data_IF_329136915403
#
_entry.id   IF_329136915403
#
_cell.length_a   1.000
_cell.length_b   1.000
_cell.length_c   1.000
_cell.angle_alpha   90.00
_cell.angle_beta   90.00
_cell.angle_gamma   90.00
#
_symmetry.space_group_name_H-M   'P 1'
#
loop_
_entity.id
_entity.type
_entity.pdbx_description
1 polymer ?
#
# COMPACT_ATOMS: atom_id res chain seq x y z
N UNK A 1 -0.15 1.88 -31.41
CA UNK A 1 -0.51 0.67 -31.94
C UNK A 1 -0.30 0.36 -31.01
N UNK A 2 -1.24 -0.41 -30.27
CA UNK A 2 -1.23 -1.71 -29.00
C UNK A 2 -0.80 -2.62 -29.62
N UNK A 3 0.52 -3.36 -29.45
CA UNK A 3 1.27 -4.52 -29.89
C UNK A 3 0.20 -5.69 -29.33
N UNK A 4 -0.09 -6.69 -29.85
CA UNK A 4 -1.10 -8.03 -29.58
C UNK A 4 -0.56 -8.20 -27.96
N UNK A 5 -0.06 -7.73 -27.25
CA UNK A 5 -0.09 -8.48 -26.52
C UNK A 5 0.47 -7.53 -25.24
N UNK A 6 -0.18 -6.12 -25.13
CA UNK A 6 0.23 -5.16 -24.31
C UNK A 6 -1.28 -5.06 -24.01
N UNK A 7 -1.12 -4.79 -22.36
CA UNK A 7 -2.73 -4.66 -21.98
C UNK A 7 -2.70 -3.25 -21.57
N UNK A 8 -3.24 -2.15 -21.06
CA UNK A 8 -3.24 -1.19 -20.56
C UNK A 8 -4.58 -1.37 -19.29
N UNK A 9 -3.86 -0.79 -18.33
CA UNK A 9 -5.12 -1.02 -16.77
C UNK A 9 -4.22 0.16 -16.09
N UNK A 10 -5.28 0.17 -14.52
CA UNK A 10 -5.10 1.02 -13.94
C UNK A 10 -5.76 0.90 -12.35
N UNK A 11 -4.84 1.35 -11.87
CA UNK A 11 -5.59 0.57 -10.27
C UNK A 11 -5.64 1.77 -9.37
N UNK A 12 -6.83 1.72 -8.33
CA UNK A 12 -7.13 3.17 -7.53
C UNK A 12 -6.87 2.26 -5.85
N UNK A 13 -6.07 2.51 -5.35
CA UNK A 13 -6.06 2.45 -3.75
C UNK A 13 -6.26 3.60 -2.88
N UNK A 14 -6.98 2.95 -2.05
CA UNK A 14 -8.07 3.67 -0.85
C UNK A 14 -7.19 3.49 0.77
N UNK A 15 -6.18 4.06 0.56
CA UNK A 15 -5.72 3.53 2.19
C UNK A 15 -6.05 3.88 3.47
N UNK A 16 -6.16 3.12 4.38
CA UNK A 16 -6.74 2.92 5.50
C UNK A 16 -6.41 4.44 6.53
N UNK A 17 -5.44 5.46 5.53
CA UNK A 17 -5.32 6.65 6.44
C UNK A 17 -6.37 7.69 6.01
N UNK A 18 -7.60 7.62 5.32
CA UNK A 18 -8.72 8.46 5.13
C UNK A 18 -7.89 9.78 4.66
N UNK A 19 -6.69 9.61 3.75
CA UNK A 19 -6.11 11.28 2.79
C UNK A 19 -6.73 10.71 1.63
N UNK A 20 -7.09 10.07 1.31
CA UNK A 20 -8.05 10.03 -0.45
C UNK A 20 -7.64 8.62 -1.29
N UNK A 21 -7.26 9.05 -2.59
CA UNK A 21 -7.41 8.24 -3.35
C UNK A 21 -5.55 7.85 -4.77
N UNK A 22 -5.21 6.71 -4.15
CA UNK A 22 -3.76 7.16 -5.09
C UNK A 22 -4.45 6.28 -6.66
N UNK A 23 -4.36 6.75 -7.91
CA UNK A 23 -4.46 6.38 -9.46
C UNK A 23 -3.39 6.55 -9.99
N UNK A 24 -3.61 5.09 -10.48
CA UNK A 24 -2.38 5.04 -11.76
C UNK A 24 -2.89 3.97 -13.06
N UNK A 25 -2.73 4.57 -13.80
CA UNK A 25 -2.88 4.08 -15.26
C UNK A 25 -1.37 3.45 -15.90
N UNK A 26 -1.27 2.64 -16.15
CA UNK A 26 -0.16 1.24 -16.50
C UNK A 26 -0.46 0.90 -18.34
N UNK A 27 0.48 0.42 -19.21
CA UNK A 27 0.53 -0.14 -19.96
C UNK A 27 1.95 -1.24 -19.42
N UNK A 28 1.04 -2.25 -19.40
CA UNK A 28 1.28 -3.90 -19.43
C UNK A 28 2.26 -4.36 -20.64
N UNK A 29 3.18 -4.38 -20.78
CA UNK A 29 3.98 -5.06 -21.66
C UNK A 29 4.34 -6.67 -21.71
N UNK A 30 4.58 -7.67 -22.20
CA UNK A 30 5.03 -8.92 -22.48
C UNK A 30 6.65 -9.01 -22.47
N UNK A 31 7.02 -9.70 -21.59
CA UNK A 31 8.05 -9.76 -21.50
C UNK A 31 8.88 -11.01 -21.01
N UNK A 32 9.75 -11.51 -21.27
CA UNK A 32 10.51 -13.19 -20.90
C UNK A 32 9.92 -13.85 -19.69
N UNK A 33 9.78 -15.34 -20.15
CA UNK A 33 9.41 -15.66 -17.96
C UNK A 33 10.57 -15.60 -17.31
N UNK A 34 10.54 -15.18 -15.98
CA UNK A 34 11.07 -15.49 -14.91
C UNK A 34 10.44 -16.23 -14.34
N UNK A 35 10.69 -16.53 -12.73
CA UNK A 35 10.61 -17.42 -11.89
C UNK A 35 9.25 -17.61 -11.46
N UNK A 36 7.88 -16.86 -12.25
CA UNK A 36 6.80 -17.00 -12.28
C UNK A 36 5.99 -16.82 -13.68
N UNK A 37 6.55 -17.28 -15.18
CA UNK A 37 6.12 -17.55 -16.50
C UNK A 37 5.71 -15.87 -17.04
N UNK A 38 6.21 -14.61 -16.38
CA UNK A 38 5.92 -14.15 -17.47
C UNK A 38 6.62 -12.61 -16.92
N UNK A 39 7.47 -12.24 -17.44
CA UNK A 39 8.39 -11.04 -16.78
C UNK A 39 6.99 -9.54 -17.44
N UNK A 40 6.40 -8.77 -16.76
CA UNK A 40 5.94 -7.62 -17.23
C UNK A 40 7.23 -7.04 -17.09
N UNK A 41 7.13 -6.09 -18.24
CA UNK A 41 7.29 -4.46 -18.44
C UNK A 41 6.15 -3.52 -18.18
N UNK A 42 6.23 -2.71 -17.47
CA UNK A 42 5.58 -1.90 -17.71
C UNK A 42 5.52 0.06 -17.72
N UNK A 43 5.15 0.59 -18.09
CA UNK A 43 5.35 1.94 -18.58
C UNK A 43 4.12 2.70 -17.85
N UNK A 44 4.32 3.87 -17.04
CA UNK A 44 3.63 4.51 -16.54
C UNK A 44 2.88 5.54 -17.46
N UNK A 45 1.40 5.50 -17.83
CA UNK A 45 0.61 6.17 -18.69
C UNK A 45 0.44 7.45 -17.87
N UNK A 46 -0.41 7.56 -16.87
CA UNK A 46 -0.71 9.00 -15.78
C UNK A 46 -0.89 8.29 -14.58
N UNK A 47 -0.71 8.90 -13.68
CA UNK A 47 -0.89 8.98 -12.27
C UNK A 47 -1.05 10.03 -11.58
N UNK A 48 -2.15 9.90 -10.32
CA UNK A 48 -2.68 11.21 -9.42
C UNK A 48 -3.25 10.65 -8.22
N UNK A 49 -3.24 12.06 -7.40
CA UNK A 49 -3.90 11.10 -6.34
C UNK A 49 -4.75 12.53 -5.49
N UNK A 50 -6.07 12.34 -5.15
CA UNK A 50 -6.98 13.31 -4.79
C UNK A 50 -7.52 12.73 -3.07
N UNK A 51 -7.79 13.98 -3.00
CA UNK A 51 -8.27 13.87 -1.22
C UNK A 51 -9.14 13.95 -1.25
N UNK A 52 -10.03 13.14 -0.47
CA UNK A 52 -11.11 12.67 0.10
C UNK A 52 -12.45 14.45 0.40
N UNK A 53 -13.24 14.07 -0.23
CA UNK A 53 -14.29 15.56 0.29
C UNK A 53 -14.50 15.11 2.00
N UNK A 54 -14.37 16.02 2.40
CA UNK A 54 -14.84 15.79 4.22
C UNK A 54 -15.79 15.06 4.23
N UNK A 55 -16.94 15.37 3.77
CA UNK A 55 -17.96 14.89 4.17
C UNK A 55 -17.78 12.69 4.31
N UNK A 56 -16.88 12.43 2.56
CA UNK A 56 -16.59 11.36 2.36
C UNK A 56 -15.86 10.54 3.61
N UNK A 57 -14.67 11.69 3.88
CA UNK A 57 -13.54 11.68 4.71
C UNK A 57 -14.45 11.38 6.07
N UNK A 58 -15.19 11.57 6.72
CA UNK A 58 -15.93 11.48 7.95
C UNK A 58 -16.71 10.45 8.46
N UNK A 59 -17.63 10.20 7.18
CA UNK A 59 -18.18 8.91 6.84
C UNK A 59 -17.64 7.83 6.72
N UNK A 60 -16.35 7.72 5.93
CA UNK A 60 -15.72 6.62 6.25
C UNK A 60 -14.84 6.31 7.33
N UNK A 61 -14.27 7.05 7.65
CA UNK A 61 -13.72 6.89 9.40
C UNK A 61 -14.70 6.56 10.66
N UNK A 62 -16.11 6.24 10.03
CA UNK A 62 -16.93 5.71 11.41
C UNK A 62 -18.09 4.39 11.05
N UNK A 63 -17.14 4.06 9.06
CA UNK A 63 -17.71 3.11 8.68
C UNK A 63 -17.63 1.72 8.85
N UNK A 64 -17.05 1.53 10.14
CA UNK A 64 -17.22 -0.12 11.11
C UNK A 64 -18.01 0.32 12.39
N UNK A 65 -18.66 1.17 12.71
CA UNK A 65 -19.58 1.51 13.54
C UNK A 65 -21.57 1.93 13.09
N UNK A 66 -21.46 1.78 11.53
CA UNK A 66 -22.67 2.33 10.69
C UNK A 66 -23.55 0.85 10.62
N UNK A 67 -24.65 1.26 11.23
CA UNK A 67 -25.76 0.50 11.10
C UNK A 67 -25.65 -0.03 9.62
N UNK A 68 -26.30 -1.12 9.74
CA UNK A 68 -26.56 -1.80 8.01
C UNK A 68 -27.09 -1.27 7.23
N UNK A 69 -28.23 -0.01 7.29
CA UNK A 69 -28.80 0.25 6.25
C UNK A 69 -27.93 1.80 5.33
N UNK A 70 -27.02 2.27 6.81
CA UNK A 70 -26.26 3.37 6.57
C UNK A 70 -24.78 3.64 5.92
N UNK A 71 -24.56 1.87 6.25
CA UNK A 71 -23.45 1.49 5.38
C UNK A 71 -23.64 1.35 3.78
N UNK A 72 -24.82 0.76 3.52
CA UNK A 72 -24.96 0.68 2.02
C UNK A 72 -25.18 1.70 1.38
N UNK A 73 -26.24 2.68 2.36
CA UNK A 73 -26.21 4.30 1.81
C UNK A 73 -24.57 5.45 1.59
N UNK A 74 -23.60 4.81 2.19
CA UNK A 74 -22.15 5.14 2.46
C UNK A 74 -21.16 4.79 1.15
N UNK A 75 -21.31 3.33 1.09
CA UNK A 75 -21.11 2.56 -0.30
C UNK A 75 -21.61 2.87 -1.34
N UNK A 76 -23.10 3.22 -1.44
CA UNK A 76 -23.09 3.85 -3.07
C UNK A 76 -22.65 5.27 -3.30
N UNK A 77 -22.87 5.99 -2.05
CA UNK A 77 -22.30 7.67 -2.50
C UNK A 77 -20.57 7.68 -2.85
N UNK A 78 -19.94 6.61 -1.90
CA UNK A 78 -18.25 6.69 -1.94
C UNK A 78 -18.42 5.79 -3.27
N UNK A 79 -18.91 4.81 -3.80
CA UNK A 79 -18.92 3.94 -4.97
C UNK A 79 -19.28 5.00 -6.52
N UNK A 80 -19.97 6.07 -6.46
CA UNK A 80 -20.51 7.07 -6.94
C UNK A 80 -19.51 7.89 -7.64
N UNK A 81 -18.84 8.17 -6.27
CA UNK A 81 -17.39 8.98 -6.12
C UNK A 81 -16.35 8.92 -6.60
N UNK A 82 -15.83 7.50 -6.74
CA UNK A 82 -14.96 6.39 -7.25
C UNK A 82 -14.88 6.65 -8.43
N UNK A 83 -16.19 6.31 -9.23
CA UNK A 83 -16.62 6.06 -10.76
C UNK A 83 -16.44 7.48 -11.24
N UNK A 84 -16.32 8.60 -10.93
CA UNK A 84 -16.85 9.73 -11.00
C UNK A 84 -15.35 10.40 -11.48
N UNK A 85 -14.65 10.23 -10.17
CA UNK A 85 -12.56 10.41 -10.10
C UNK A 85 -12.50 9.82 -11.18
N UNK A 86 -12.62 8.60 -11.13
CA UNK A 86 -11.83 7.58 -12.40
C UNK A 86 -12.30 7.82 -14.04
N UNK A 87 -13.42 8.72 -14.03
CA UNK A 87 -14.09 9.03 -15.47
C UNK A 87 -12.78 10.36 -15.42
N UNK A 88 -13.46 11.20 -14.93
CA UNK A 88 -12.49 12.63 -14.70
C UNK A 88 -10.90 12.40 -15.18
N UNK A 89 -10.48 11.39 -14.44
CA UNK A 89 -8.94 10.58 -14.72
C UNK A 89 -8.51 10.32 -15.90
N UNK A 90 -9.88 9.49 -16.70
CA UNK A 90 -9.41 9.07 -18.27
C UNK A 90 -9.44 10.75 -19.26
N UNK A 91 -9.87 11.88 -18.61
CA UNK A 91 -10.13 12.85 -19.68
C UNK A 91 -8.63 13.00 -19.94
N UNK A 92 -7.76 13.37 -18.60
CA UNK A 92 -6.53 13.29 -19.03
C UNK A 92 -5.68 12.52 -19.70
N UNK A 93 -6.44 11.01 -20.02
CA UNK A 93 -5.37 10.20 -20.94
C UNK A 93 -5.91 9.95 -22.58
N UNK A 94 -4.76 10.33 -23.05
CA UNK A 94 -5.03 9.99 -24.29
C UNK A 94 -6.07 8.81 -25.08
N UNK A 95 -7.04 8.89 -25.68
CA UNK A 95 -7.65 8.10 -25.92
C UNK A 95 -7.54 6.42 -26.21
N UNK A 96 -6.03 6.41 -27.39
CA UNK A 96 -5.77 5.13 -27.42
C UNK A 96 -4.48 4.41 -26.42
N UNK A 97 -5.19 5.10 -25.45
CA UNK A 97 -4.50 4.73 -24.21
C UNK A 97 -5.26 4.31 -22.88
N UNK A 98 -6.43 4.60 -23.11
CA UNK A 98 -7.50 4.35 -22.12
C UNK A 98 -7.36 2.55 -21.54
N UNK A 99 -7.06 2.98 -19.97
CA UNK A 99 -7.56 1.33 -19.36
C UNK A 99 -8.34 0.74 -19.92
N UNK A 100 -8.10 -0.72 -19.95
CA UNK A 100 -9.19 -1.81 -20.88
C UNK A 100 -9.89 -2.27 -19.27
N UNK A 101 -9.46 -2.35 -17.75
CA UNK A 101 -9.75 -2.80 -16.43
C UNK A 101 -9.28 -1.68 -15.75
N UNK A 102 -10.14 -1.59 -14.68
CA UNK A 102 -9.55 -1.04 -13.56
C UNK A 102 -9.60 -1.47 -12.16
N UNK A 103 -8.33 -2.19 -11.55
CA UNK A 103 -8.23 -2.61 -10.65
C UNK A 103 -8.94 -1.41 -9.13
N UNK A 104 -9.74 -2.15 -7.98
CA UNK A 104 -10.01 -0.93 -6.96
C UNK A 104 -10.03 -1.76 -5.54
N UNK A 105 -9.42 -1.17 -4.87
CA UNK A 105 -8.84 -2.00 -3.64
C UNK A 105 -10.34 -1.33 -2.65
N UNK A 106 -11.03 -0.20 -2.41
CA UNK A 106 -12.01 -0.15 -1.75
C UNK A 106 -11.72 0.13 -0.64
N UNK A 107 -12.81 1.26 0.10
CA UNK A 107 -12.24 1.47 1.74
C UNK A 107 -12.08 0.28 2.72
N UNK A 108 -11.33 -0.32 3.18
CA UNK A 108 -11.50 -1.61 4.16
C UNK A 108 -12.14 -0.92 5.43
N UNK A 109 -13.26 -1.49 5.75
CA UNK A 109 -13.99 -1.48 6.67
C UNK A 109 -13.45 -2.43 7.72
N UNK A 110 -13.03 -3.63 7.66
CA UNK A 110 -13.21 -4.87 8.14
C UNK A 110 -12.18 -5.68 7.91
N UNK A 111 -11.54 -6.49 8.79
CA UNK A 111 -10.21 -7.49 8.43
C UNK A 111 -10.12 -8.16 9.52
N UNK A 112 -11.08 -9.58 9.38
CA UNK A 112 -10.72 -10.45 10.08
C UNK A 112 -10.79 -11.81 9.44
N UNK A 113 -9.91 -12.16 9.05
CA UNK A 113 -9.01 -13.50 8.98
C UNK A 113 -9.22 -14.57 9.17
N UNK A 114 -9.10 -14.74 10.34
CA UNK A 114 -9.25 -15.60 11.53
C UNK A 114 -11.06 -15.54 11.46
N UNK A 115 -11.51 -14.73 11.32
CA UNK A 115 -13.28 -15.18 11.47
C UNK A 115 -13.42 -15.20 9.77
N UNK A 116 -12.61 -15.30 8.45
CA UNK A 116 -12.79 -15.82 7.15
C UNK A 116 -13.83 -14.96 6.27
N UNK A 117 -13.52 -13.36 7.18
CA UNK A 117 -13.71 -12.18 5.77
C UNK A 117 -13.16 -11.36 6.38
N UNK A 118 -13.23 -10.40 4.95
CA UNK A 118 -12.60 -9.13 4.72
C UNK A 118 -13.92 -8.45 3.89
N UNK A 119 -13.78 -7.08 4.40
CA UNK A 119 -15.05 -6.12 3.83
C UNK A 119 -13.84 -4.86 3.55
N UNK A 120 -14.10 -4.36 1.85
CA UNK A 120 -13.68 -3.28 1.81
C UNK A 120 -14.84 -2.69 0.90
N UNK A 121 -15.23 -1.32 1.32
CA UNK A 121 -16.26 -0.46 0.85
C UNK A 121 -15.89 -0.21 -0.63
N UNK A 122 -17.31 -0.82 -1.60
CA UNK A 122 -17.46 -0.62 -3.15
C UNK A 122 -17.62 -1.60 -3.63
N UNK A 123 -18.76 -0.66 -4.54
CA UNK A 123 -19.93 -1.46 -5.08
C UNK A 123 -19.23 -1.34 -6.55
N UNK A 124 -19.22 -2.47 -7.10
CA UNK A 124 -18.73 -2.79 -8.37
C UNK A 124 -19.53 -2.32 -9.80
N UNK A 125 -20.58 -2.27 -9.15
CA UNK A 125 -21.84 -1.69 -10.42
C UNK A 125 -21.90 -0.33 -10.62
N UNK A 126 -22.47 0.28 -9.57
CA UNK A 126 -21.89 1.73 -9.91
C UNK A 126 -20.88 2.27 -10.14
N UNK A 127 -19.82 2.00 -9.26
CA UNK A 127 -18.39 1.97 -10.01
C UNK A 127 -18.08 1.92 -11.74
N UNK A 128 -18.13 0.96 -12.19
CA UNK A 128 -17.87 0.24 -13.20
C UNK A 128 -19.03 1.27 -13.68
N UNK A 129 -20.55 1.56 -13.97
CA UNK A 129 -21.53 2.43 -14.11
C UNK A 129 -21.04 4.14 -14.58
N UNK A 130 -20.52 4.41 -13.54
CA UNK A 130 -19.92 5.57 -13.49
C UNK A 130 -18.85 6.08 -14.24
N UNK A 131 -17.44 5.17 -13.87
CA UNK A 131 -16.52 5.05 -15.40
C UNK A 131 -16.37 4.73 -16.31
N UNK A 132 -17.10 4.26 -16.83
CA UNK A 132 -17.42 3.42 -18.25
C UNK A 132 -16.28 2.21 -18.50
N UNK A 133 -15.90 1.67 -17.36
CA UNK A 133 -15.00 1.14 -17.56
C UNK A 133 -15.21 -0.09 -17.00
N UNK A 134 -14.64 -1.42 -17.04
CA UNK A 134 -14.50 -2.24 -16.80
C UNK A 134 -13.70 -2.79 -15.12
N UNK A 135 -14.42 -2.83 -14.04
CA UNK A 135 -13.87 -2.69 -12.88
C UNK A 135 -13.83 -4.37 -12.35
N UNK A 136 -12.90 -4.49 -11.64
CA UNK A 136 -11.94 -5.45 -10.22
C UNK A 136 -11.76 -5.09 -9.55
N UNK A 137 -12.59 -5.81 -8.45
CA UNK A 137 -12.96 -5.72 -6.75
C UNK A 137 -12.78 -7.11 -5.97
N UNK A 138 -12.70 -6.56 -4.78
CA UNK A 138 -12.45 -7.78 -4.18
C UNK A 138 -11.31 -8.79 -3.98
N UNK A 139 -10.34 -8.22 -4.57
CA UNK A 139 -8.89 -8.63 -4.14
C UNK A 139 -8.83 -10.20 -3.36
N UNK A 140 -9.44 -9.25 -1.73
CA UNK A 140 -8.71 -9.98 -0.38
C UNK A 140 -9.61 -11.21 -0.26
N UNK A 141 -10.60 -11.74 -0.87
CA UNK A 141 -11.60 -12.81 -0.01
C UNK A 141 -11.14 -14.09 -0.30
N UNK A 142 -10.45 -14.23 -1.79
CA UNK A 142 -10.82 -15.42 -2.19
C UNK A 142 -8.87 -15.93 -1.73
N UNK A 143 -8.24 -15.38 -1.29
CA UNK A 143 -7.27 -16.07 -0.46
C UNK A 143 -7.63 -16.29 1.36
N UNK A 144 -8.60 -15.57 1.60
CA UNK A 144 -9.36 -15.53 2.76
C UNK A 144 -10.00 -16.93 2.80
N UNK A 145 -10.69 -17.36 2.07
CA UNK A 145 -11.64 -18.25 1.40
C UNK A 145 -10.72 -19.60 1.44
N UNK A 146 -9.39 -19.74 1.24
CA UNK A 146 -8.20 -20.46 1.12
C UNK A 146 -7.80 -20.67 2.74
N UNK A 147 -8.44 -20.27 3.68
CA UNK A 147 -7.42 -19.98 5.25
C UNK A 147 -6.01 -19.22 5.12
N UNK A 148 -5.94 -18.39 3.67
CA UNK A 148 -4.82 -17.50 4.01
C UNK A 148 -5.54 -15.83 4.72
N UNK A 149 -4.46 -15.19 4.75
CA UNK A 149 -4.65 -13.93 5.47
C UNK A 149 -5.65 -12.72 4.67
N UNK A 150 -5.44 -12.63 2.85
CA UNK A 150 -5.85 -11.73 1.95
C UNK A 150 -5.15 -11.05 2.29
N UNK A 151 -3.88 -10.66 2.88
CA UNK A 151 -2.77 -9.62 2.85
C UNK A 151 -1.33 -10.11 3.26
N UNK A 152 0.06 -9.73 2.90
CA UNK A 152 -0.18 -8.47 2.09
C UNK A 152 -0.42 -8.94 0.79
N UNK A 153 -0.85 -7.80 -0.49
CA UNK A 153 -0.89 -8.39 -1.78
C UNK A 153 0.04 -7.70 -2.17
N UNK A 154 1.11 -6.63 -2.04
CA UNK A 154 2.05 -6.32 -2.35
C UNK A 154 3.44 -6.83 -2.97
N UNK A 155 4.07 -8.09 -2.25
CA UNK A 155 4.46 -9.33 -2.73
C UNK A 155 4.17 -10.00 -4.27
N UNK A 156 3.49 -9.53 -4.97
CA UNK A 156 3.04 -10.31 -5.92
C UNK A 156 3.69 -8.99 -7.10
N UNK A 157 3.73 -7.77 -6.62
CA UNK A 157 4.61 -6.70 -7.50
C UNK A 157 5.89 -7.08 -7.60
N UNK A 158 6.48 -7.24 -6.08
CA UNK A 158 8.09 -6.99 -5.37
C UNK A 158 8.83 -7.94 -6.14
N UNK A 159 7.76 -9.66 -6.59
CA UNK A 159 8.69 -10.77 -7.23
C UNK A 159 8.72 -10.17 -8.46
N UNK A 160 7.50 -9.45 -8.82
CA UNK A 160 7.38 -9.89 -10.91
C UNK A 160 8.25 -8.58 -11.28
N UNK A 161 8.27 -7.44 -10.69
CA UNK A 161 9.10 -6.12 -11.17
C UNK A 161 10.38 -6.03 -10.69
N UNK A 162 10.88 -6.98 -9.72
CA UNK A 162 11.92 -6.06 -8.73
C UNK A 162 12.85 -7.24 -8.27
N UNK A 163 13.14 -8.55 -9.47
CA UNK A 163 13.97 -9.24 -8.86
C UNK A 163 14.89 -9.41 -8.62
N UNK A 164 16.25 -8.11 -8.44
CA UNK A 164 17.54 -7.60 -7.96
C UNK A 164 17.47 -7.45 -6.44
N UNK A 165 16.18 -7.41 -5.91
CA UNK A 165 15.64 -7.06 -4.44
C UNK A 165 15.26 -8.42 -4.10
N UNK A 166 16.17 -8.23 -2.74
CA UNK A 166 15.51 -9.32 -1.55
C UNK A 166 14.16 -9.19 -0.75
N UNK A 167 14.63 -7.37 -0.52
CA UNK A 167 13.80 -6.96 0.76
C UNK A 167 13.36 -5.87 0.40
N UNK A 168 11.78 -5.48 0.59
CA UNK A 168 10.83 -4.32 0.09
C UNK A 168 10.64 -3.75 1.70
N UNK A 169 10.77 -2.36 1.76
CA UNK A 169 10.21 -1.49 2.82
C UNK A 169 9.65 -0.50 2.71
N UNK A 170 8.14 -1.00 2.93
CA UNK A 170 7.25 0.43 3.17
C UNK A 170 7.32 1.11 4.22
N UNK A 171 7.39 2.50 4.17
CA UNK A 171 7.12 3.29 4.86
C UNK A 171 6.64 4.71 4.87
N UNK A 172 5.00 3.49 5.09
CA UNK A 172 3.70 4.30 5.78
C UNK A 172 3.58 5.00 6.86
N UNK A 173 1.97 4.57 7.61
CA UNK A 173 2.04 4.79 8.81
C UNK A 173 2.75 4.11 9.93
N UNK A 174 2.61 2.91 9.29
CA UNK A 174 3.48 1.53 9.98
C UNK A 174 4.72 1.27 8.84
N UNK A 175 5.68 1.26 9.13
CA UNK A 175 6.73 0.57 8.63
C UNK A 175 6.66 -1.30 8.48
N UNK A 176 6.84 -1.05 6.91
CA UNK A 176 6.28 -2.95 7.38
C UNK A 176 7.77 -3.28 6.03
N UNK A 177 8.18 -4.60 6.09
CA UNK A 177 9.16 -5.94 5.67
C UNK A 177 8.83 -6.84 4.78
N UNK A 178 9.10 -6.66 3.70
CA UNK A 178 8.81 -7.97 2.80
C UNK A 178 10.19 -8.52 2.77
N UNK A 179 10.45 -9.66 2.97
CA UNK A 179 10.99 -10.71 2.40
C UNK A 179 11.60 -11.69 1.70
N UNK A 180 12.11 -11.46 0.57
CA UNK A 180 11.88 -12.72 -0.41
C UNK A 180 13.19 -13.80 -0.26
N UNK A 181 13.14 -15.07 0.75
CA UNK A 181 14.15 -16.03 0.50
C UNK A 181 13.73 -17.25 -0.49
N UNK A 182 14.47 -17.96 -0.33
CA UNK A 182 14.10 -19.37 -1.00
C UNK A 182 13.02 -20.01 -0.17
N UNK A 183 12.92 -19.72 0.84
CA UNK A 183 11.70 -20.28 1.92
C UNK A 183 10.34 -19.98 1.68
N UNK A 184 10.63 -18.56 0.84
CA UNK A 184 9.64 -18.07 0.26
C UNK A 184 9.26 -16.99 0.71
N UNK A 185 8.41 -16.31 1.25
CA UNK A 185 8.04 -14.72 1.57
C UNK A 185 7.69 -14.62 2.84
N UNK A 186 8.29 -13.75 3.24
CA UNK A 186 7.65 -13.13 4.48
C UNK A 186 7.35 -11.81 4.64
N UNK A 187 5.90 -11.43 5.06
CA UNK A 187 5.60 -9.87 5.27
C UNK A 187 5.24 -9.69 7.03
N UNK A 188 6.30 -8.79 7.07
CA UNK A 188 5.79 -8.29 8.50
C UNK A 188 6.06 -6.76 9.29
N UNK A 189 4.96 -6.46 10.16
CA UNK A 189 5.30 -5.00 10.57
C UNK A 189 6.42 -4.72 11.04
N UNK A 190 7.05 -3.64 11.18
CA UNK A 190 8.39 -3.76 11.90
C UNK A 190 8.03 -2.50 13.69
N UNK A 191 7.23 -1.03 13.02
CA UNK A 191 7.01 -0.60 13.97
C UNK A 191 6.14 0.68 13.58
N UNK A 192 5.28 1.52 14.14
CA UNK A 192 5.21 2.88 13.87
C UNK A 192 6.28 3.72 13.24
N UNK A 193 5.48 4.44 11.90
CA UNK A 193 6.19 5.28 11.24
C UNK A 193 6.01 6.81 11.15
N UNK A 194 5.03 7.01 10.12
CA UNK A 194 4.67 8.22 9.78
C UNK A 194 3.79 8.74 10.43
N UNK A 195 2.72 7.70 11.53
CA UNK A 195 2.31 8.16 12.48
C UNK A 195 2.69 8.80 13.67
N UNK A 196 3.92 8.42 13.62
CA UNK A 196 4.62 8.90 14.77
C UNK A 196 5.36 9.78 14.49
N UNK A 197 5.52 10.25 13.41
CA UNK A 197 6.34 11.36 12.71
C UNK A 197 5.11 12.04 12.67
N UNK A 198 4.23 12.14 12.01
CA UNK A 198 2.98 13.27 11.97
C UNK A 198 2.35 14.12 13.08
N UNK A 199 2.46 13.01 14.40
CA UNK A 199 1.98 13.35 15.42
C UNK A 199 2.78 14.31 15.90
N UNK A 200 3.96 14.38 16.18
CA UNK A 200 5.15 15.69 16.39
C UNK A 200 5.03 16.70 15.26
N UNK A 201 4.59 16.31 14.25
CA UNK A 201 4.60 17.67 12.91
C UNK A 201 3.13 17.91 13.17
N UNK A 202 2.14 17.69 14.15
CA UNK A 202 0.86 18.62 14.29
C UNK A 202 1.15 19.70 15.09
N UNK A 203 2.66 19.20 16.04
CA UNK A 203 2.26 20.21 17.09
C UNK A 203 3.40 21.58 16.48
N UNK A 204 3.72 21.39 15.59
CA UNK A 204 4.32 22.52 14.55
C UNK A 204 3.19 23.01 13.38
N UNK A 205 1.71 22.84 13.61
CA UNK A 205 0.97 23.01 12.56
C UNK A 205 1.13 22.70 11.27
N UNK A 206 1.94 21.29 11.10
CA UNK A 206 2.38 20.59 9.83
C UNK A 206 1.73 19.38 9.81
N UNK A 207 1.14 18.72 8.49
CA UNK A 207 0.46 17.35 9.00
C UNK A 207 1.88 16.17 8.47
N UNK A 208 2.60 16.98 8.22
CA UNK A 208 4.17 15.72 8.42
C UNK A 208 5.31 16.73 7.99
N UNK A 209 5.93 16.22 8.34
CA UNK A 209 7.80 17.31 8.53
C UNK A 209 8.28 17.36 7.36
N UNK A 210 8.58 17.84 6.09
CA UNK A 210 8.75 17.99 5.11
C UNK A 210 10.34 17.44 4.90
N UNK A 211 10.43 16.85 4.30
CA UNK A 211 12.08 15.88 4.10
C UNK A 211 12.89 16.13 5.14
N UNK A 212 12.12 15.87 6.38
CA UNK A 212 12.44 15.32 7.77
C UNK A 212 13.46 17.10 7.85
N UNK A 213 13.35 18.06 7.67
CA UNK A 213 13.32 19.22 8.03
C UNK A 213 13.66 19.94 9.51
N UNK A 214 12.70 19.47 10.01
CA UNK A 214 12.33 19.60 11.44
C UNK A 214 13.13 18.72 12.21
N UNK A 215 13.02 17.15 11.78
CA UNK A 215 13.67 16.33 12.50
C UNK A 215 15.54 16.62 12.94
N UNK A 216 15.84 17.18 11.44
CA UNK A 216 17.38 17.46 11.12
C UNK A 216 17.52 18.38 12.59
N UNK A 217 16.99 19.09 13.22
CA UNK A 217 17.32 20.22 13.97
C UNK A 217 17.49 19.39 15.28
N UNK A 218 16.37 18.66 15.77
CA UNK A 218 16.40 18.48 16.88
C UNK A 218 17.26 17.31 17.45
N UNK A 219 17.32 16.98 18.67
CA UNK A 219 18.39 16.85 20.04
C UNK A 219 17.94 15.27 19.80
N UNK A 220 18.50 14.17 20.31
CA UNK A 220 18.51 12.72 20.37
C UNK A 220 17.96 12.81 21.62
N UNK A 221 16.79 12.59 22.21
CA UNK A 221 16.10 12.37 23.54
C UNK A 221 16.30 10.68 23.78
N UNK A 222 17.45 10.13 25.09
CA UNK A 222 17.49 8.92 24.95
C UNK A 222 16.66 8.26 25.65
N UNK A 223 15.73 9.33 27.05
CA UNK A 223 14.57 8.70 27.33
C UNK A 223 13.36 8.30 26.40
N UNK A 224 13.26 8.81 26.05
CA UNK A 224 11.99 8.42 24.81
C UNK A 224 12.45 7.69 23.88
N UNK A 225 13.52 7.97 23.32
CA UNK A 225 14.04 6.54 22.51
C UNK A 225 13.85 5.53 23.00
N UNK A 226 14.16 5.26 24.75
CA UNK A 226 14.20 3.83 25.25
C UNK A 226 12.46 3.76 25.55
N UNK A 227 11.65 4.45 25.91
CA UNK A 227 10.81 4.13 26.18
C UNK A 227 9.83 3.69 24.67
N UNK A 228 9.92 4.24 23.56
CA UNK A 228 9.59 3.59 22.42
C UNK A 228 10.46 1.86 22.46
N UNK A 229 11.38 1.61 22.52
CA UNK A 229 12.11 0.78 22.10
C UNK A 229 11.73 -0.40 23.50
N UNK A 230 10.91 0.38 24.20
CA UNK A 230 10.40 -0.74 25.62
C UNK A 230 9.24 -1.68 25.05
N UNK A 231 8.00 -1.24 23.80
CA UNK A 231 7.16 -1.97 23.92
C UNK A 231 7.61 -3.45 23.04
N UNK A 232 6.64 -4.28 24.04
CA UNK A 232 7.01 -6.09 23.11
C UNK A 232 6.45 -5.92 22.06
N UNK A 233 5.36 -5.68 21.55
CA UNK A 233 5.61 -5.38 19.90
C UNK A 233 6.71 -6.05 18.92
N UNK A 234 7.81 -5.25 19.15
CA UNK A 234 9.47 -4.73 18.70
C UNK A 234 9.83 -6.22 18.76
N UNK A 235 9.61 -7.16 19.75
CA UNK A 235 10.83 -8.29 20.35
C UNK A 235 9.56 -9.04 19.78
N UNK A 236 8.64 -9.58 19.20
CA UNK A 236 7.83 -10.62 18.26
C UNK A 236 8.53 -10.91 17.08
N UNK A 237 8.59 -12.79 16.93
CA UNK A 237 8.64 -12.62 15.55
C UNK A 237 7.69 -12.80 14.90
N UNK A 238 8.17 -12.86 12.91
CA UNK A 238 6.73 -12.77 12.71
C UNK A 238 6.44 -14.59 12.69
N UNK A 239 5.39 -14.39 12.08
CA UNK A 239 4.68 -13.45 11.41
C UNK A 239 3.77 -12.55 12.10
N UNK A 240 4.05 -11.35 12.26
CA UNK A 240 3.63 -9.83 13.27
C UNK A 240 2.64 -8.85 12.53
N UNK A 241 1.69 -8.50 13.27
CA UNK A 241 1.03 -6.91 12.61
C UNK A 241 1.06 -5.94 13.43
N UNK A 242 1.01 -4.77 13.34
CA UNK A 242 0.40 -3.74 14.55
C UNK A 242 -0.76 -3.27 14.09
N UNK A 243 -2.04 -2.78 15.37
CA UNK A 243 -2.46 -2.08 14.78
C UNK A 243 -2.72 -0.87 15.05
N UNK A 244 -3.41 -0.06 14.28
CA UNK A 244 -3.53 1.51 14.54
C UNK A 244 -3.62 1.60 15.97
N UNK A 245 -4.83 1.12 16.51
CA UNK A 245 -5.04 1.13 17.66
C UNK A 245 -4.00 0.80 19.56
N UNK A 246 -2.72 0.24 18.55
CA UNK A 246 -1.27 -0.38 19.55
C UNK A 246 -0.88 1.16 19.32
N UNK A 247 -0.74 1.32 18.30
CA UNK A 247 -0.26 2.86 17.72
C UNK A 247 -0.30 3.82 18.78
N UNK A 248 -1.69 4.29 18.63
CA UNK A 248 -2.12 5.33 19.12
C UNK A 248 -2.60 5.23 21.10
N UNK A 249 -2.60 3.95 21.30
CA UNK A 249 -2.79 3.85 22.55
C UNK A 249 -1.93 3.42 23.34
N UNK A 250 -0.42 3.46 22.76
CA UNK A 250 1.14 2.74 23.48
C UNK A 250 1.92 4.04 23.20
N UNK A 251 2.00 4.27 21.68
CA UNK A 251 3.59 5.05 21.15
C UNK A 251 2.99 6.05 21.33
N UNK A 252 1.75 6.78 21.12
CA UNK A 252 1.16 8.08 21.11
C UNK A 252 0.97 8.66 22.48
N UNK A 253 0.20 7.91 23.68
CA UNK A 253 0.45 8.11 24.96
C UNK A 253 1.73 8.21 25.91
N UNK A 254 2.78 7.27 25.26
CA UNK A 254 4.19 7.36 25.82
C UNK A 254 4.53 9.09 24.85
N UNK A 255 4.32 9.55 23.89
CA UNK A 255 5.03 11.11 23.70
C UNK A 255 4.19 11.49 24.40
N UNK A 256 2.81 11.76 24.77
CA UNK A 256 1.89 12.89 25.10
C UNK A 256 2.66 12.95 26.76
N UNK A 257 3.11 11.57 27.17
CA UNK A 257 3.81 11.72 29.02
C UNK A 257 5.19 12.34 29.06
N UNK A 258 5.89 11.96 27.88
CA UNK A 258 7.25 12.78 27.95
C UNK A 258 7.54 13.65 27.59
N UNK A 259 6.90 14.53 26.40
CA UNK A 259 6.81 15.42 25.92
C UNK A 259 8.12 16.12 25.46
N UNK A 260 9.02 15.41 24.37
CA UNK A 260 10.05 15.82 24.07
C UNK A 260 9.96 17.10 23.78
N UNK A 261 8.65 17.66 22.78
CA UNK A 261 8.72 18.71 22.44
C UNK A 261 8.72 17.80 20.33
N UNK A 262 8.33 19.19 19.84
CA UNK A 262 8.25 18.59 18.22
C UNK A 262 9.64 18.44 17.45
N UNK A 263 10.28 18.68 17.80
CA UNK A 263 11.75 18.56 17.01
C UNK A 263 12.45 17.56 17.62
N UNK A 264 12.69 17.51 19.05
CA UNK A 264 13.60 16.31 19.59
C UNK A 264 12.68 15.16 19.68
N UNK A 265 11.57 14.76 19.42
CA UNK A 265 10.54 14.13 19.24
C UNK A 265 10.44 13.84 17.36
N UNK A 266 10.48 14.71 16.62
CA UNK A 266 10.91 14.06 15.49
C UNK A 266 12.35 13.42 15.26
N UNK A 267 13.49 13.87 15.79
CA UNK A 267 14.81 13.84 15.89
C UNK A 267 14.64 12.48 16.13
N UNK A 268 14.01 12.07 17.32
CA UNK A 268 14.19 10.56 18.35
C UNK A 268 13.31 9.73 17.41
N UNK A 269 12.30 9.91 17.17
CA UNK A 269 11.43 9.32 15.76
C UNK A 269 12.22 7.99 15.12
N UNK A 270 12.63 9.20 14.23
CA UNK A 270 13.48 8.97 13.24
C UNK A 270 14.41 7.98 13.55
N UNK A 271 15.22 8.27 14.46
CA UNK A 271 16.38 7.70 15.30
C UNK A 271 15.46 5.84 15.56
N UNK A 272 14.29 5.78 16.34
CA UNK A 272 13.60 4.77 16.91
C UNK A 272 13.25 4.19 15.49
N UNK A 273 12.59 4.46 14.21
CA UNK A 273 12.37 3.89 13.11
C UNK A 273 13.87 3.33 12.34
N UNK A 274 14.84 3.89 12.35
CA UNK A 274 15.97 3.41 11.64
C UNK A 274 16.51 1.98 12.29
N UNK A 275 16.72 2.05 13.82
CA UNK A 275 16.89 1.05 14.55
C UNK A 275 16.49 -0.19 14.68
N UNK A 276 14.81 0.26 14.57
CA UNK A 276 13.82 -1.23 14.00
C UNK A 276 14.16 -1.91 13.16
N UNK A 277 14.31 -0.46 12.16
CA UNK A 277 14.87 -1.31 10.60
C UNK A 277 16.09 -2.59 10.58
N UNK A 278 17.09 -1.27 11.54
CA UNK A 278 18.55 -2.27 11.80
C UNK A 278 18.15 -3.73 12.46
N UNK A 279 17.43 -3.94 13.52
CA UNK A 279 17.09 -4.68 14.36
C UNK A 279 16.45 -5.97 13.58
N UNK A 280 15.55 -5.73 12.91
CA UNK A 280 14.66 -6.65 11.86
C UNK A 280 15.51 -6.92 10.41
N UNK A 281 16.70 -6.36 9.95
CA UNK A 281 17.70 -6.62 8.95
C UNK A 281 18.42 -7.57 9.54
N UNK A 282 19.19 -7.37 10.69
CA UNK A 282 20.08 -8.32 11.85
C UNK A 282 19.36 -9.65 12.45
N UNK A 283 17.79 -9.92 12.65
CA UNK A 283 17.06 -10.57 13.31
C UNK A 283 16.86 -11.30 12.10
N UNK A 284 16.26 -11.37 10.88
CA UNK A 284 15.41 -12.05 9.53
C UNK A 284 15.74 -11.60 8.55
N UNK A 285 16.57 -11.10 8.02
CA UNK A 285 17.42 -11.13 6.90
C UNK A 285 18.70 -11.47 6.39
N UNK A 286 19.14 -12.30 7.51
CA UNK A 286 20.64 -12.65 7.28
C UNK A 286 21.15 -13.52 6.20
N UNK A 287 19.96 -14.05 5.75
CA UNK A 287 20.29 -15.50 4.50
C UNK A 287 19.93 -15.20 3.54
N UNK A 288 19.66 -13.58 3.27
CA UNK A 288 19.27 -12.58 1.81
C UNK A 288 20.31 -13.08 1.15
N UNK A 289 20.13 -13.20 0.02
CA UNK A 289 21.65 -13.23 -1.30
C UNK A 289 22.06 -12.08 -1.71
N UNK A 290 20.96 -11.02 -2.16
CA UNK A 290 21.30 -9.61 -2.99
C UNK A 290 21.60 -9.04 -1.68
N UNK A 291 21.20 -9.15 -0.83
CA UNK A 291 20.92 -8.10 0.52
C UNK A 291 20.99 -6.73 0.25
N UNK A 292 19.80 -6.47 -0.93
CA UNK A 292 19.20 -4.95 -1.69
C UNK A 292 17.81 -4.97 -0.59
N UNK A 293 17.74 -3.99 -0.43
CA UNK A 293 16.44 -3.35 -0.05
C UNK A 293 15.65 -2.29 -0.85
N UNK A 294 14.82 -2.35 -1.17
CA UNK A 294 13.57 -1.15 -2.03
C UNK A 294 13.22 -0.74 -1.32
N UNK A 295 12.96 0.95 -1.12
CA UNK A 295 12.31 1.51 -0.02
C UNK A 295 10.95 1.93 -0.87
N UNK A 296 10.02 1.93 -0.39
CA UNK A 296 8.21 3.07 -0.88
C UNK A 296 7.49 3.47 0.04
N UNK A 297 6.54 4.17 -0.18
CA UNK A 297 5.77 4.81 0.64
C UNK A 297 5.98 5.86 1.39
N UNK A 298 5.43 7.30 1.69
CA UNK A 298 5.68 8.38 1.97
C UNK A 298 6.77 8.75 2.49
N UNK A 299 7.16 7.58 4.05
CA UNK A 299 8.37 8.30 4.50
C UNK A 299 9.94 8.62 3.77
N UNK A 300 9.77 7.58 2.88
CA UNK A 300 10.97 8.06 1.43
C UNK A 300 11.53 9.10 0.94
N UNK A 301 10.00 9.78 1.57
CA UNK A 301 10.11 11.49 0.91
C UNK A 301 11.25 11.80 2.40
N UNK A 302 11.46 11.51 3.66
CA UNK A 302 11.85 12.28 4.47
C UNK A 302 13.02 11.98 4.23
N UNK A 303 14.22 12.49 3.54
CA UNK A 303 15.51 12.65 3.54
C UNK A 303 16.37 12.48 5.05
N UNK A 304 15.76 13.23 6.00
CA UNK A 304 16.33 13.23 7.37
C UNK A 304 16.55 11.29 8.11
N UNK A 305 15.52 10.72 7.84
CA UNK A 305 15.15 9.42 8.39
C UNK A 305 16.11 8.41 7.12
N UNK A 306 15.12 8.58 6.13
CA UNK A 306 16.25 7.96 4.59
C UNK A 306 17.55 8.07 5.21
N UNK A 307 18.34 9.09 5.43
CA UNK A 307 19.91 9.13 5.76
C UNK A 307 20.16 8.36 7.47
N UNK A 308 19.10 8.13 8.32
CA UNK A 308 19.57 7.77 9.55
C UNK A 308 19.28 6.03 9.13
N UNK A 309 18.25 5.59 8.40
CA UNK A 309 17.92 4.33 7.85
C UNK A 309 19.21 3.70 6.97
N UNK A 310 19.54 4.68 6.09
CA UNK A 310 20.76 4.02 5.21
C UNK A 310 22.22 3.32 6.21
N UNK A 311 22.42 4.10 7.78
CA UNK A 311 23.44 4.18 8.62
C UNK A 311 23.51 2.91 8.91
N UNK A 312 22.02 2.51 9.68
CA UNK A 312 22.22 1.00 10.18
C UNK A 312 21.43 -0.22 8.96
N UNK A 313 21.66 0.04 7.84
CA UNK A 313 21.38 -0.90 6.37
C UNK A 313 23.15 -1.02 6.27
N UNK A 314 23.92 0.50 6.22
CA UNK A 314 25.46 0.45 5.65
C UNK A 314 25.84 -0.63 6.88
N UNK A 315 25.64 -0.10 8.11
CA UNK A 315 26.43 -1.44 9.21
C UNK A 315 25.87 -2.77 8.90
N UNK A 316 24.40 -2.89 8.51
CA UNK A 316 24.11 -4.44 8.41
C UNK A 316 25.17 -5.10 7.14
N UNK A 317 25.45 -4.42 6.19
CA UNK A 317 25.81 -4.75 4.81
C UNK A 317 24.78 -4.64 3.91
N UNK A 318 23.81 -3.94 3.76
CA UNK A 318 22.46 -4.27 3.60
C UNK A 318 22.56 -2.82 2.23
N UNK A 319 22.43 -2.81 0.98
CA UNK A 319 22.26 -1.81 -0.32
C UNK A 319 20.83 -1.26 0.10
N UNK A 320 21.08 0.23 0.58
CA UNK A 320 19.11 0.31 0.66
C UNK A 320 19.67 1.47 -1.06
N UNK A 321 18.03 1.27 -1.91
CA UNK A 321 17.60 2.17 -2.65
C UNK A 321 16.57 2.78 -2.66
N UNK A 322 16.38 3.68 -2.99
CA UNK A 322 14.95 4.35 -2.74
C UNK A 322 14.27 3.94 -4.47
N UNK A 323 13.17 4.23 -4.34
CA UNK A 323 12.28 3.75 -5.58
C UNK A 323 11.88 5.10 -6.06
N UNK A 324 11.83 5.18 -7.39
CA UNK A 324 11.67 6.56 -7.86
C UNK A 324 10.28 7.14 -7.60
N UNK A 325 10.35 8.60 -7.79
CA UNK A 325 8.72 9.25 -7.05
C UNK A 325 7.37 8.36 -7.18
N UNK A 326 7.34 8.07 -8.50
CA UNK A 326 6.33 7.64 -8.82
C UNK A 326 5.86 6.00 -8.31
N UNK A 327 7.39 4.90 -8.60
CA UNK A 327 6.85 3.99 -7.62
C UNK A 327 6.45 4.15 -6.12
N UNK A 328 7.69 5.40 -5.43
CA UNK A 328 7.33 5.53 -4.38
C UNK A 328 5.82 5.96 -3.82
N UNK A 329 5.07 7.06 -4.74
CA UNK A 329 3.63 7.36 -3.90
C UNK A 329 2.59 6.70 -4.50
N UNK A 330 3.11 5.76 -6.08
CA UNK A 330 2.08 5.13 -6.53
C UNK A 330 2.01 3.50 -6.67
N UNK A 331 2.55 3.10 -5.74
CA UNK A 331 2.93 1.33 -5.60
C UNK A 331 2.16 0.57 -5.62
N UNK A 332 1.09 0.79 -4.38
CA UNK A 332 -0.07 0.47 -4.52
C UNK A 332 -1.44 0.05 -5.56
N UNK A 333 -1.06 1.48 -6.21
CA UNK A 333 -2.10 1.24 -7.26
C UNK A 333 -1.39 0.97 -8.81
N UNK A 334 -0.38 0.44 -8.60
CA UNK A 334 0.27 -0.39 -9.43
C UNK A 334 0.12 -1.84 -9.30
N UNK A 335 0.19 -2.19 -7.93
CA UNK A 335 -0.55 -3.39 -7.29
C UNK A 335 -1.74 -3.96 -8.25
N UNK A 336 -2.65 -2.96 -8.11
CA UNK A 336 -4.16 -2.97 -8.57
C UNK A 336 -4.14 -3.26 -9.87
N UNK A 337 -3.39 -2.42 -10.38
CA UNK A 337 -3.76 -2.23 -11.76
C UNK A 337 -3.01 -3.83 -12.34
N UNK A 338 -2.27 -4.06 -12.33
CA UNK A 338 -1.54 -5.28 -12.49
C UNK A 338 -3.05 -6.53 -11.95
N UNK A 339 -3.15 -5.99 -10.94
CA UNK A 339 -3.67 -7.51 -10.48
C UNK A 339 -5.18 -7.62 -11.37
N UNK A 340 -5.62 -6.37 -11.70
CA UNK A 340 -7.00 -6.26 -12.74
C UNK A 340 -6.44 -6.73 -14.30
N UNK A 341 -4.80 -6.37 -14.26
CA UNK A 341 -4.53 -6.51 -15.91
C UNK A 341 -4.64 -8.27 -15.90
N UNK A 342 -4.05 -9.09 -15.01
CA UNK A 342 -4.18 -10.38 -14.89
C UNK A 342 -5.57 -10.94 -14.70
N UNK A 343 -5.97 -10.25 -14.16
CA UNK A 343 -7.54 -10.82 -13.77
C UNK A 343 -7.61 -10.67 -15.14
N UNK A 344 -8.03 -10.36 -15.32
CA UNK A 344 -9.14 -9.73 -17.27
C UNK A 344 -8.45 -10.92 -17.89
N UNK A 345 -6.89 -11.46 -18.07
CA UNK A 345 -6.14 -12.21 -18.40
C UNK A 345 -6.72 -13.83 -18.45
N UNK A 346 -7.04 -14.24 -16.91
CA UNK A 346 -7.44 -15.15 -16.46
C UNK A 346 -6.47 -16.14 -15.96
N UNK A 347 -5.28 -15.07 -15.35
CA UNK A 347 -3.86 -14.93 -14.74
C UNK A 347 -3.77 -15.02 -13.08
N UNK A 348 -3.27 -16.19 -13.06
CA UNK A 348 -2.89 -15.73 -11.41
C UNK A 348 -2.62 -14.53 -10.49
N UNK A 349 -3.42 -13.53 -9.85
CA UNK A 349 -3.19 -12.38 -9.62
C UNK A 349 -2.16 -12.40 -7.88
N UNK A 350 -2.62 -13.45 -7.19
CA UNK A 350 -2.19 -13.03 -5.86
C UNK A 350 -1.39 -14.45 -5.78
N UNK A 351 -0.03 -13.89 -4.70
CA UNK A 351 1.02 -14.65 -4.70
C UNK A 351 1.28 -15.09 -3.09
N UNK A 352 0.79 -16.28 -2.93
CA UNK A 352 1.29 -16.74 -1.31
C UNK A 352 2.36 -16.37 -0.87
N UNK A 353 2.94 -16.49 0.79
CA UNK A 353 3.90 -16.17 1.24
C UNK A 353 4.66 -17.53 1.02
N UNK A 354 4.07 -18.87 1.30
CA UNK A 354 4.88 -20.22 1.15
C UNK A 354 4.00 -20.24 -0.20
N UNK A 355 4.51 -20.48 -1.07
CA UNK A 355 4.14 -20.91 -2.43
C UNK A 355 4.56 -22.75 -2.85
N UNK A 356 5.16 -23.53 -1.47
CA UNK A 356 5.40 -24.19 -1.70
C UNK A 356 4.37 -25.40 -1.00
N UNK A 357 3.20 -24.62 -0.52
CA UNK A 357 2.21 -25.26 0.02
C UNK A 357 0.73 -24.98 -0.44
N UNK A 358 0.91 -23.68 -1.06
CA UNK A 358 -0.25 -23.03 -2.02
C UNK A 358 -0.31 -22.34 -2.98
N UNK A 359 -0.88 -23.07 -4.32
CA UNK A 359 -0.62 -22.60 -5.85
C UNK A 359 -1.32 -21.23 -6.13
N UNK A 360 0.12 -20.07 -6.26
CA UNK A 360 -0.75 -18.70 -7.07
C UNK A 360 -2.23 -18.64 -7.41
N UNK A 361 -3.37 -17.77 -7.11
CA UNK A 361 -4.29 -17.66 -7.55
C UNK A 361 -4.77 -16.51 -8.25
N UNK A 362 -6.18 -17.11 -8.78
CA UNK A 362 -6.86 -15.79 -9.74
C UNK A 362 -8.08 -15.19 -8.35
N UNK A 363 -8.07 -13.64 -7.87
CA UNK A 363 -8.59 -13.05 -7.45
C UNK A 363 -9.20 -12.06 -8.18
N UNK A 364 -10.66 -11.33 -7.48
CA UNK A 364 -11.34 -10.49 -7.78
C UNK A 364 -12.33 -10.60 -8.57
N UNK A 365 -13.87 -10.13 -8.08
CA UNK A 365 -14.95 -10.05 -8.86
C UNK A 365 -14.76 -8.42 -10.10
N UNK A 366 -15.64 -9.40 -11.10
CA UNK A 366 -15.35 -8.61 -12.29
C UNK A 366 -17.03 -7.81 -12.66
N UNK A 367 -16.81 -6.75 -12.73
CA UNK A 367 -17.87 -5.70 -13.20
C UNK A 367 -18.32 -5.19 -14.08
N UNK A 368 -19.08 -5.12 -15.46
CA UNK A 368 -18.92 -4.56 -16.48
C UNK A 368 -19.74 -3.24 -16.69
N UNK A 369 -19.31 -2.33 -17.22
CA UNK A 369 -20.49 -1.04 -17.48
C UNK A 369 -21.65 -1.44 -18.47
N UNK A 370 -22.96 -1.08 -17.96
CA UNK A 370 -23.91 -1.80 -18.23
C UNK A 370 -24.14 -0.98 -19.79
N UNK A 371 -23.82 -0.61 -20.78
CA UNK A 371 -23.37 0.07 -21.89
C UNK A 371 -22.47 0.11 -22.57
N UNK A 372 -21.09 -1.01 -22.98
CA UNK A 372 -20.16 -0.45 -23.80
C UNK A 372 -20.01 0.52 -24.98
N UNK A 373 -21.60 0.25 -25.24
CA UNK A 373 -21.86 0.56 -26.90
C UNK A 373 -22.94 1.16 -27.16
N UNK A 374 -23.02 2.53 -26.78
CA UNK A 374 -24.27 2.88 -27.14
C UNK A 374 -23.77 4.78 -27.94
N UNK A 375 -23.63 4.52 -28.83
CA UNK A 375 -23.34 5.53 -30.32
C UNK A 375 -24.19 5.20 -31.18
N UNK A 376 -25.35 4.39 -31.33
CA UNK A 376 -26.21 4.18 -31.66
C UNK A 376 -27.68 3.95 -31.56
N UNK A 377 -28.91 4.54 -31.91
CA UNK A 377 -30.00 4.63 -32.08
C UNK A 377 -30.52 4.42 -30.64
N UNK A 378 -31.45 4.99 -30.05
CA UNK A 378 -33.16 5.14 -30.29
C UNK A 378 -33.51 6.69 -30.17
N UNK A 379 -34.25 6.74 -31.30
CA UNK A 379 -34.72 7.95 -31.52
C UNK A 379 -36.33 8.06 -30.98
#
# INVERSE_FOLDING_TARGET
MKTENSIVAAGLMSGSSLDGVDYAVLRFLPGNPGLGGATYKFEWIYSTSESYPDQIRQALSRSSHLSIGDYFKLQSSYSRFLGEFIASCHENIHPNLQPEVVGIHGHTVFHQPSEGFSTQMGDGAIIAHHSKTQVVLDFRNAPIAMGGQGAPMAPAIDALFYPGFDLFLNLGGIANLSIFSRDGIQAFDLCPCNQLLNHFAEESGLRFDPAGAIAAKGELNTDFLSSLESHPFLSKNPPKSLSNQEVTSWYLTSIDQSSPGAQDGLRTSCEFIARSIGHALQDFAKDCLQKRILVTGGGAHNQFMMARIKAYTDESGFQLTSGDPRLIDFKEALLLALMAARRKKSLPNFIFGNQHTRPNIITGGVYLPPNPNRDEAVE
#
